data_IF_634362606731
#
_entry.id   IF_634362606731
#
_cell.length_a   1.000
_cell.length_b   1.000
_cell.length_c   1.000
_cell.angle_alpha   90.00
_cell.angle_beta   90.00
_cell.angle_gamma   90.00
#
_symmetry.space_group_name_H-M   'P 1'
#
loop_
_entity.id
_entity.type
_entity.pdbx_description
1 polymer ?
#
# COMPACT_ATOMS: atom_id res chain seq x y z
N UNK A 1 5.72 1.76 13.82
CA UNK A 1 6.29 1.63 12.75
C UNK A 1 5.24 2.80 11.27
N UNK A 2 6.02 3.88 10.89
CA UNK A 2 5.18 4.65 10.02
C UNK A 2 4.89 6.52 10.53
N UNK A 3 5.39 6.42 11.70
CA UNK A 3 4.98 7.91 11.93
C UNK A 3 6.72 8.12 12.97
N UNK A 4 7.49 8.84 12.58
CA UNK A 4 8.33 9.37 12.74
C UNK A 4 8.37 10.55 13.77
N UNK A 5 9.03 10.81 15.21
CA UNK A 5 8.99 12.43 15.60
C UNK A 5 9.17 13.02 15.20
N UNK A 6 8.37 14.20 15.23
CA UNK A 6 8.55 15.83 14.07
C UNK A 6 9.75 16.21 14.62
N UNK A 7 10.33 15.84 15.79
CA UNK A 7 11.23 16.53 16.54
C UNK A 7 12.59 15.97 16.04
N UNK A 8 12.96 14.56 15.53
CA UNK A 8 13.84 14.27 14.75
C UNK A 8 13.89 14.31 13.09
N UNK A 9 13.56 15.18 12.57
CA UNK A 9 13.29 15.21 11.33
C UNK A 9 14.38 16.67 11.57
N UNK A 10 15.50 16.28 10.46
CA UNK A 10 16.21 17.43 10.17
C UNK A 10 16.07 18.51 9.89
N UNK A 11 16.24 19.89 9.81
CA UNK A 11 15.68 21.38 9.59
C UNK A 11 16.69 21.68 8.33
N UNK A 12 17.83 20.88 8.11
CA UNK A 12 18.48 21.14 6.58
C UNK A 12 18.22 20.30 5.74
N UNK A 13 18.27 21.24 4.67
CA UNK A 13 17.79 19.62 3.43
C UNK A 13 18.16 18.86 2.71
N UNK A 14 19.81 18.87 3.35
CA UNK A 14 20.41 17.68 2.82
C UNK A 14 20.15 16.68 4.11
N UNK A 15 20.31 17.12 4.93
CA UNK A 15 20.12 16.65 6.35
C UNK A 15 18.70 16.13 6.16
N UNK A 16 17.94 16.29 5.75
CA UNK A 16 16.45 16.08 5.96
C UNK A 16 16.46 15.20 4.55
N UNK A 17 17.06 15.18 3.49
CA UNK A 17 17.05 14.32 2.65
C UNK A 17 17.57 12.68 2.83
N UNK A 18 18.74 12.99 3.43
CA UNK A 18 19.43 11.50 3.89
C UNK A 18 18.74 11.08 4.95
N UNK A 19 18.30 11.44 6.02
CA UNK A 19 17.53 11.03 6.74
C UNK A 19 16.05 10.13 6.13
N UNK A 20 15.06 11.03 5.25
CA UNK A 20 14.22 10.24 4.81
C UNK A 20 14.49 9.42 3.86
N UNK A 21 15.39 9.06 3.09
CA UNK A 21 16.33 7.95 2.44
C UNK A 21 16.56 7.05 3.27
N UNK A 22 17.03 6.96 4.80
CA UNK A 22 17.40 6.15 5.31
C UNK A 22 16.24 5.49 6.61
N UNK A 23 14.90 6.21 6.17
CA UNK A 23 13.73 5.59 7.01
C UNK A 23 13.23 3.74 6.66
N UNK A 24 13.00 3.13 7.96
CA UNK A 24 12.13 1.88 7.52
C UNK A 24 11.19 2.04 7.31
N UNK A 25 10.66 1.00 6.12
CA UNK A 25 9.52 0.43 5.19
C UNK A 25 8.93 1.61 4.65
N UNK A 26 9.82 2.78 3.70
CA UNK A 26 9.74 3.61 2.85
C UNK A 26 8.55 2.82 1.23
N UNK A 27 7.61 3.66 0.65
CA UNK A 27 7.97 3.23 -0.58
C UNK A 27 7.75 4.44 -1.63
N UNK A 28 9.00 4.23 -2.55
CA UNK A 28 9.27 4.80 -3.59
C UNK A 28 7.86 5.20 -4.61
N UNK A 29 7.17 6.17 -5.10
CA UNK A 29 6.29 6.06 -6.47
C UNK A 29 7.18 7.05 -7.13
N UNK A 30 7.49 6.47 -7.96
CA UNK A 30 8.35 6.74 -9.09
C UNK A 30 6.95 7.29 -10.04
N UNK A 31 7.38 8.62 -10.46
CA UNK A 31 6.38 9.70 -11.28
C UNK A 31 7.53 9.44 -12.62
N UNK A 32 6.87 9.21 -13.83
CA UNK A 32 7.04 9.48 -14.90
C UNK A 32 6.45 10.59 -16.04
N UNK A 33 7.44 11.56 -16.21
CA UNK A 33 6.17 12.56 -16.71
C UNK A 33 5.22 12.17 -18.14
N UNK A 34 4.41 12.58 -17.85
CA UNK A 34 3.76 12.59 -18.87
C UNK A 34 2.89 11.22 -18.93
N UNK A 35 2.58 10.56 -18.23
CA UNK A 35 2.03 9.47 -18.06
C UNK A 35 0.34 9.31 -17.23
N UNK A 36 0.15 10.62 -17.12
CA UNK A 36 -1.00 11.07 -16.30
C UNK A 36 -1.98 11.62 -17.55
N UNK A 37 -1.43 11.22 -18.95
CA UNK A 37 -2.38 11.81 -19.60
C UNK A 37 -2.14 10.71 -20.86
N UNK A 38 -1.59 9.97 -20.58
CA UNK A 38 -1.70 8.54 -21.14
C UNK A 38 -2.97 7.71 -21.20
N UNK A 39 -3.62 7.44 -22.23
CA UNK A 39 -4.90 6.67 -22.19
C UNK A 39 -4.60 5.10 -22.34
N UNK A 40 -5.49 4.54 -20.91
CA UNK A 40 -5.49 2.89 -20.98
C UNK A 40 -3.79 2.54 -19.45
N UNK A 41 -3.44 1.29 -18.90
CA UNK A 41 -2.48 0.99 -18.17
C UNK A 41 -1.53 1.45 -18.55
N UNK A 42 -0.67 1.90 -18.14
CA UNK A 42 1.15 2.00 -18.45
C UNK A 42 1.71 1.36 -17.56
N UNK A 43 1.19 0.98 -16.43
CA UNK A 43 2.25 0.05 -15.40
C UNK A 43 1.22 -1.39 -15.32
N UNK A 44 1.85 -2.00 -14.70
CA UNK A 44 1.59 -3.80 -15.04
C UNK A 44 1.98 -4.24 -12.90
N UNK A 45 0.93 -4.76 -12.60
CA UNK A 45 0.53 -5.24 -11.04
C UNK A 45 1.79 -6.66 -10.54
N UNK A 46 2.00 -7.48 -11.51
CA UNK A 46 2.41 -8.33 -11.73
C UNK A 46 1.42 -9.48 -11.75
N UNK A 47 0.64 -9.11 -11.02
CA UNK A 47 -0.59 -10.60 -10.54
C UNK A 47 -0.99 -10.81 -11.49
N UNK A 48 -1.18 -10.83 -13.21
CA UNK A 48 -1.51 -11.32 -14.25
C UNK A 48 0.05 -11.71 -15.20
N UNK A 49 0.23 -12.38 -15.88
CA UNK A 49 1.22 -13.05 -16.48
C UNK A 49 1.72 -11.76 -17.68
N UNK A 50 3.16 -11.48 -18.05
CA UNK A 50 4.25 -11.95 -16.93
C UNK A 50 4.00 -11.86 -15.51
N UNK A 51 4.20 -12.45 -14.42
CA UNK A 51 4.06 -13.00 -13.13
C UNK A 51 5.39 -12.61 -12.83
N UNK A 52 5.22 -11.40 -11.27
CA UNK A 52 6.36 -11.05 -10.37
C UNK A 52 5.85 -10.52 -9.52
N UNK A 53 6.18 -9.06 -9.30
CA UNK A 53 6.08 -8.45 -7.97
C UNK A 53 4.46 -9.29 -7.47
N UNK A 54 4.28 -9.24 -6.64
CA UNK A 54 2.72 -9.31 -5.61
C UNK A 54 1.50 -8.31 -4.95
N UNK A 55 2.17 -7.91 -4.31
CA UNK A 55 1.88 -6.78 -3.27
C UNK A 55 2.83 -6.00 -1.97
N UNK A 56 2.13 -4.87 -1.34
CA UNK A 56 3.01 -4.17 -0.62
C UNK A 56 1.65 -5.10 0.79
N UNK A 57 2.25 -5.01 2.32
CA UNK A 57 1.32 -5.02 3.04
C UNK A 57 1.25 -4.49 4.08
N UNK A 58 0.35 -3.87 4.67
CA UNK A 58 -0.32 -3.30 5.08
C UNK A 58 -0.92 -3.60 6.93
N UNK A 59 -0.02 -3.63 7.86
CA UNK A 59 -0.56 -4.14 9.18
C UNK A 59 -1.68 -3.18 9.83
N UNK A 60 -2.60 -3.89 10.41
CA UNK A 60 -3.47 -2.68 11.04
C UNK A 60 -4.36 -3.63 11.81
N UNK A 61 -4.55 -2.59 13.42
CA UNK A 61 -4.80 -3.23 14.23
C UNK A 61 -6.62 -3.84 14.23
N UNK A 62 -7.22 -3.79 13.65
CA UNK A 62 -8.53 -4.51 13.01
C UNK A 62 -8.64 -4.02 11.33
N UNK A 63 -8.83 -5.28 11.03
CA UNK A 63 -9.24 -5.51 9.32
C UNK A 63 -10.19 -5.35 9.17
N UNK A 64 -11.46 -5.40 9.98
CA UNK A 64 -12.51 -5.45 9.56
C UNK A 64 -12.99 -3.68 9.56
N UNK A 65 -12.61 -3.48 10.68
CA UNK A 65 -12.93 -1.52 10.43
C UNK A 65 -12.17 -0.86 9.77
N UNK A 66 -10.51 -1.26 9.32
CA UNK A 66 -10.32 -0.10 8.43
C UNK A 66 -10.64 -0.64 6.69
N UNK A 67 -11.60 -1.87 6.47
CA UNK A 67 -12.16 -2.31 5.14
C UNK A 67 -13.30 -2.06 5.30
N UNK A 68 -14.12 -1.27 5.99
CA UNK A 68 -15.79 -0.96 6.54
C UNK A 68 -15.05 0.79 6.04
N UNK A 69 -14.20 1.22 6.28
CA UNK A 69 -14.09 2.48 5.98
C UNK A 69 -13.38 2.51 4.24
N UNK A 70 -12.66 1.55 4.16
CA UNK A 70 -12.33 1.68 2.74
C UNK A 70 -13.36 1.36 1.46
N UNK A 71 -14.34 0.53 2.02
CA UNK A 71 -15.82 0.46 1.59
C UNK A 71 -16.28 2.00 1.64
N UNK A 72 -16.59 2.68 2.81
CA UNK A 72 -17.03 3.85 2.91
C UNK A 72 -16.54 4.81 1.78
N UNK A 73 -15.30 4.78 1.65
CA UNK A 73 -14.45 5.66 0.67
C UNK A 73 -14.39 5.20 -0.40
N UNK A 74 -14.79 4.15 -1.05
CA UNK A 74 -14.84 3.69 -2.36
C UNK A 74 -13.59 3.13 -3.01
N UNK A 75 -12.90 2.23 -1.93
CA UNK A 75 -11.76 1.75 -2.35
C UNK A 75 -12.37 0.69 -3.30
N UNK A 76 -11.56 0.20 -4.29
CA UNK A 76 -11.63 -1.25 -5.13
C UNK A 76 -10.34 -2.15 -4.59
N UNK A 77 -11.44 -3.11 -4.09
CA UNK A 77 -11.38 -5.04 -3.50
C UNK A 77 -10.73 -5.78 -4.32
N UNK A 78 -9.66 -6.52 -4.48
CA UNK A 78 -9.62 -7.63 -4.74
C UNK A 78 -10.04 -9.06 -4.19
N UNK A 79 -10.27 -9.32 -2.62
CA UNK A 79 -10.55 -9.92 -2.21
C UNK A 79 -11.09 -8.88 -0.64
N UNK A 80 -12.45 -9.21 0.39
CA UNK A 80 -12.90 -8.61 1.02
C UNK A 80 -12.01 -9.45 2.47
N UNK A 81 -12.14 -8.88 3.31
CA UNK A 81 -11.84 -9.73 4.75
C UNK A 81 -12.71 -11.35 5.03
N UNK A 82 -13.77 -10.98 4.30
CA UNK A 82 -14.54 -12.67 4.63
C UNK A 82 -14.70 -13.73 3.23
N UNK A 83 -13.64 -12.96 2.52
CA UNK A 83 -13.58 -13.97 0.98
C UNK A 83 -12.80 -14.96 0.69
N UNK A 84 -13.50 -16.02 0.22
CA UNK A 84 -12.42 -17.32 0.36
C UNK A 84 -12.50 -18.05 1.76
N UNK A 85 -11.12 -18.79 1.37
CA UNK A 85 -11.05 -19.67 2.66
C UNK A 85 -10.15 -19.07 3.80
N UNK A 86 -9.60 -18.19 3.68
CA UNK A 86 -8.65 -17.32 4.76
C UNK A 86 -9.25 -15.97 4.97
N UNK A 87 -10.11 -15.99 6.61
CA UNK A 87 -10.87 -15.08 7.35
C UNK A 87 -10.10 -13.99 7.75
N UNK A 88 -10.66 -12.78 7.71
CA UNK A 88 -9.91 -11.84 8.66
C UNK A 88 -8.63 -11.20 7.74
N UNK A 89 -8.90 -11.53 6.35
CA UNK A 89 -7.21 -10.91 5.73
C UNK A 89 -8.26 -10.50 4.64
N UNK A 90 -7.71 -8.90 3.43
CA UNK A 90 -8.47 -8.51 2.43
C UNK A 90 -7.27 -8.05 1.51
N UNK A 91 -7.34 -8.00 0.28
CA UNK A 91 -6.67 -7.25 -0.52
C UNK A 91 -7.73 -5.72 -1.39
N UNK A 92 -6.54 -4.85 -1.35
CA UNK A 92 -7.72 -3.61 -1.81
C UNK A 92 -6.46 -3.69 -2.53
N UNK A 93 -7.22 -2.77 -3.64
CA UNK A 93 -6.27 -1.86 -5.37
C UNK A 93 -5.91 -0.52 -4.98
N UNK A 94 -4.68 0.20 -5.49
CA UNK A 94 -4.45 1.51 -5.49
C UNK A 94 -4.59 2.33 -7.02
N UNK A 95 -4.62 3.33 -7.06
CA UNK A 95 -5.02 3.74 -8.25
C UNK A 95 -4.61 3.10 -9.89
N UNK A 96 -3.29 2.61 -9.54
CA UNK A 96 -2.53 1.72 -10.83
C UNK A 96 -3.17 0.65 -10.67
N UNK A 97 -3.86 -0.12 -10.16
CA UNK A 97 -3.84 -1.10 -10.01
C UNK A 97 -3.68 -2.51 -8.84
N UNK A 98 -2.00 -1.99 -7.99
CA UNK A 98 -1.26 -2.47 -7.54
C UNK A 98 -1.88 -2.99 -6.14
N UNK A 99 -1.70 -4.30 -5.80
CA UNK A 99 -2.58 -4.83 -4.94
C UNK A 99 -1.86 -4.53 -3.89
N UNK A 100 -2.29 -4.54 -2.52
CA UNK A 100 -2.42 -3.88 -0.87
C UNK A 100 -3.05 -4.85 -0.40
N UNK A 101 -1.64 -6.03 0.47
CA UNK A 101 -2.51 -6.49 1.27
C UNK A 101 -2.87 -5.88 2.87
N UNK A 102 -3.94 -6.46 3.43
CA UNK A 102 -4.45 -5.49 4.81
C UNK A 102 -4.88 -6.95 5.46
N UNK A 103 -3.91 -7.02 6.81
CA UNK A 103 -3.77 -7.90 7.74
C UNK A 103 -3.38 -7.50 9.50
N UNK A 104 -3.62 -8.12 10.09
CA UNK A 104 -3.75 -8.35 11.52
C UNK A 104 -2.43 -9.43 11.96
N UNK A 105 -1.34 -9.48 12.43
CA UNK A 105 -0.21 -9.81 12.93
C UNK A 105 -0.65 -11.46 14.07
N UNK A 106 -2.06 -10.30 14.50
CA UNK A 106 -2.52 -11.30 15.39
C UNK A 106 -4.04 -12.33 15.57
N UNK A 107 -3.79 -12.35 14.18
CA UNK A 107 -5.54 -12.67 13.96
C UNK A 107 -5.10 -13.17 12.47
N UNK A 108 -3.98 -13.47 11.61
CA UNK A 108 -3.85 -13.84 10.38
C UNK A 108 -2.92 -15.52 10.97
N UNK A 109 -3.92 -16.42 11.35
CA UNK A 109 -3.55 -17.74 11.29
C UNK A 109 -4.43 -19.19 10.03
#
# INVERSE_FOLDING_TARGET
>A
MGYENAADIPSDDKERTAWAMSQKATVELTYNWGTESTEGPVYHNGNTDPRGFGHIGVMVPDVYAACKRFEELGVEFVKKPDDGRMKGLAFIKDPDGYWIEIFNANTVC
#
